data_IF_116032918058
#
_entry.id   IF_116032918058
#
_cell.length_a   1.000
_cell.length_b   1.000
_cell.length_c   1.000
_cell.angle_alpha   90.00
_cell.angle_beta   90.00
_cell.angle_gamma   90.00
#
_symmetry.space_group_name_H-M   'P 1'
#
loop_
_entity.id
_entity.type
_entity.pdbx_description
1 polymer ?
#
# COMPACT_ATOMS: atom_id res chain seq x y z
N UNK A 1 0.66 -10.45 9.06
CA UNK A 1 -0.40 -9.62 8.21
C UNK A 1 0.99 -8.19 7.68
N UNK A 2 1.76 -7.97 8.63
CA UNK A 2 2.99 -7.39 8.57
C UNK A 2 3.81 -7.79 6.96
N UNK A 3 4.08 -9.11 6.76
CA UNK A 3 4.48 -9.55 5.15
C UNK A 3 4.09 -9.04 3.99
N UNK A 4 2.48 -9.14 4.21
CA UNK A 4 2.08 -8.67 3.26
C UNK A 4 2.08 -7.43 2.95
N UNK A 5 1.72 -6.24 3.93
CA UNK A 5 1.89 -4.94 3.67
C UNK A 5 3.38 -4.55 3.14
N UNK A 6 4.26 -5.38 3.64
CA UNK A 6 6.01 -5.36 3.27
C UNK A 6 5.89 -5.56 1.65
N UNK A 7 5.26 -6.60 1.16
CA UNK A 7 5.46 -7.39 0.35
C UNK A 7 4.76 -5.78 -1.35
N UNK A 8 3.34 -5.43 -0.33
CA UNK A 8 2.78 -4.30 -1.33
C UNK A 8 3.56 -2.99 -1.50
N UNK A 9 4.16 -2.89 -0.41
CA UNK A 9 5.60 -1.58 -0.50
C UNK A 9 6.25 -1.74 -1.50
N UNK A 10 7.07 -3.43 -0.70
CA UNK A 10 7.81 -3.33 -1.96
C UNK A 10 7.75 -3.12 -3.71
N UNK A 11 6.41 -3.96 -3.84
CA UNK A 11 5.62 -3.63 -5.30
C UNK A 11 6.10 -2.14 -5.75
N UNK A 12 5.42 -1.36 -4.93
CA UNK A 12 5.06 -0.20 -5.14
C UNK A 12 6.30 0.87 -5.28
N UNK A 13 7.47 0.65 -4.43
CA UNK A 13 8.91 0.72 -4.46
C UNK A 13 9.51 0.80 -6.14
N UNK A 14 9.48 -0.67 -6.13
CA UNK A 14 9.80 -1.09 -7.43
C UNK A 14 9.27 -0.83 -8.92
N UNK A 15 8.25 -0.35 -8.96
CA UNK A 15 7.65 0.40 -9.87
C UNK A 15 7.69 1.64 -9.89
N UNK A 16 7.66 2.69 -8.69
CA UNK A 16 8.02 4.08 -8.86
C UNK A 16 9.28 3.91 -9.49
N UNK A 17 10.55 3.02 -8.80
CA UNK A 17 11.69 3.57 -9.23
C UNK A 17 12.39 3.03 -10.42
N UNK A 18 11.58 1.64 -11.09
CA UNK A 18 11.49 1.76 -12.67
C UNK A 18 10.97 2.40 -13.60
N UNK A 19 10.03 3.43 -13.65
CA UNK A 19 9.37 4.17 -13.78
C UNK A 19 9.95 5.45 -13.46
N UNK A 20 10.42 5.97 -12.49
CA UNK A 20 11.58 7.14 -12.38
C UNK A 20 12.90 7.22 -13.05
N UNK A 21 13.15 5.78 -13.26
CA UNK A 21 14.46 5.84 -14.32
C UNK A 21 14.70 5.28 -15.36
N UNK A 22 13.15 5.69 -15.88
CA UNK A 22 12.93 5.55 -17.64
C UNK A 22 12.59 6.87 -18.03
N UNK A 23 12.28 8.00 -16.84
CA UNK A 23 11.42 9.12 -17.45
C UNK A 23 10.38 8.76 -18.05
N UNK A 24 10.11 10.32 -19.17
CA UNK A 24 9.09 10.71 -19.94
C UNK A 24 9.33 10.24 -21.23
N UNK A 25 9.16 8.79 -21.81
CA UNK A 25 9.77 8.52 -23.49
C UNK A 25 8.96 8.67 -24.64
N UNK A 26 7.60 9.45 -23.88
CA UNK A 26 6.65 9.83 -25.13
C UNK A 26 6.80 11.45 -25.97
N UNK A 27 7.86 11.69 -25.43
CA UNK A 27 8.44 13.38 -25.69
C UNK A 27 7.28 14.71 -25.42
N UNK A 28 7.49 15.57 -25.97
CA UNK A 28 7.03 16.94 -25.70
C UNK A 28 6.10 17.46 -26.79
N UNK A 29 5.88 16.21 -27.88
CA UNK A 29 5.06 16.49 -29.08
C UNK A 29 3.62 16.31 -28.36
N UNK A 30 2.64 16.64 -30.36
CA UNK A 30 1.03 17.26 -29.54
C UNK A 30 0.90 15.27 -29.44
N UNK A 31 1.10 14.17 -29.48
CA UNK A 31 0.83 12.91 -29.47
C UNK A 31 1.60 12.12 -28.08
N UNK A 32 2.50 12.68 -27.57
CA UNK A 32 3.18 12.55 -26.54
C UNK A 32 2.69 13.40 -25.15
N UNK A 33 1.74 14.18 -25.95
CA UNK A 33 0.76 15.36 -24.59
C UNK A 33 -0.32 14.62 -24.47
N UNK A 34 -0.81 14.37 -25.79
CA UNK A 34 -2.11 13.54 -25.94
C UNK A 34 -2.49 12.05 -24.68
N UNK A 35 -0.81 11.37 -24.74
CA UNK A 35 -1.15 10.62 -24.17
C UNK A 35 -0.84 10.35 -22.57
N UNK A 36 0.29 11.47 -22.76
CA UNK A 36 0.66 11.88 -21.11
C UNK A 36 -0.17 12.54 -20.22
N UNK A 37 -0.85 13.54 -20.79
CA UNK A 37 -1.68 14.68 -20.00
C UNK A 37 -3.52 14.57 -19.87
N UNK A 38 -3.54 15.20 -19.35
CA UNK A 38 -5.27 14.64 -19.17
C UNK A 38 -5.92 13.89 -18.13
N UNK A 39 -7.03 14.15 -17.33
CA UNK A 39 -7.87 13.20 -16.21
C UNK A 39 -7.72 11.90 -16.78
N UNK A 40 -7.07 11.50 -18.15
CA UNK A 40 -7.40 9.73 -18.43
C UNK A 40 -6.13 9.50 -19.02
N UNK A 41 -5.57 10.80 -18.81
CA UNK A 41 -3.42 10.33 -18.97
C UNK A 41 -3.06 9.46 -18.71
N UNK A 42 -1.56 8.88 -18.67
CA UNK A 42 -0.52 8.34 -18.55
C UNK A 42 -0.07 8.65 -17.41
N UNK A 43 -0.44 9.94 -16.97
CA UNK A 43 0.21 10.69 -16.01
C UNK A 43 -0.88 10.63 -14.67
N UNK A 44 -2.02 10.84 -15.00
CA UNK A 44 -3.12 10.49 -14.33
C UNK A 44 -3.40 8.76 -13.38
N UNK A 45 -3.46 7.72 -14.68
CA UNK A 45 -3.47 6.66 -14.35
C UNK A 45 -2.00 6.23 -13.32
N UNK A 46 -1.02 6.85 -13.64
CA UNK A 46 0.11 6.36 -12.78
C UNK A 46 -0.01 6.96 -11.25
N UNK A 47 -0.59 8.08 -11.15
CA UNK A 47 -0.97 8.69 -9.43
C UNK A 47 -2.07 7.76 -9.33
N UNK A 48 -3.15 7.46 -9.81
CA UNK A 48 -4.14 6.84 -9.17
C UNK A 48 -3.59 5.57 -9.12
N UNK A 49 -2.75 4.74 -9.51
CA UNK A 49 -2.15 3.31 -9.28
C UNK A 49 -2.00 3.40 -8.65
N UNK A 50 -0.48 4.47 -7.80
CA UNK A 50 0.28 5.04 -7.11
C UNK A 50 -0.65 4.69 -5.66
N UNK A 51 -1.50 5.83 -5.30
CA UNK A 51 -2.23 6.07 -4.76
C UNK A 51 -2.96 5.23 -3.99
N UNK A 52 -3.79 4.25 -4.94
CA UNK A 52 -4.34 3.48 -4.86
C UNK A 52 -3.67 2.30 -3.92
N UNK A 53 -2.53 1.72 -4.37
CA UNK A 53 -1.32 0.84 -3.71
C UNK A 53 -1.19 1.28 -2.37
N UNK A 54 -1.27 2.56 -2.16
CA UNK A 54 -0.42 3.09 -0.68
C UNK A 54 -1.74 2.92 0.24
N UNK A 55 -3.35 2.78 -0.27
CA UNK A 55 -4.08 3.14 0.54
C UNK A 55 -4.42 1.71 1.00
N UNK A 56 -4.07 0.65 0.14
CA UNK A 56 -4.06 -0.72 0.38
C UNK A 56 -3.49 -1.27 1.34
N UNK A 57 -1.94 -0.55 1.25
CA UNK A 57 -1.25 -0.62 2.49
C UNK A 57 -1.43 -0.58 3.60
N UNK A 58 -2.00 1.16 3.44
CA UNK A 58 -2.67 1.70 4.88
C UNK A 58 -3.86 0.39 5.74
N UNK A 59 -4.30 0.01 4.53
CA UNK A 59 -5.37 -0.31 4.96
C UNK A 59 -4.95 -1.67 5.80
N UNK A 60 -4.33 -2.72 5.18
CA UNK A 60 -3.30 -4.01 4.99
C UNK A 60 -2.80 -3.59 7.10
N UNK A 61 -1.93 -2.57 7.02
CA UNK A 61 -1.06 -2.18 8.14
C UNK A 61 -2.34 -2.30 9.00
N UNK A 62 -3.44 -1.78 9.44
CA UNK A 62 -4.08 -1.07 10.32
C UNK A 62 -5.14 -2.51 10.98
N UNK A 63 -5.36 -3.27 9.05
CA UNK A 63 -6.00 -4.73 9.95
C UNK A 63 -5.14 -5.61 10.79
N UNK A 64 -3.34 -5.36 10.36
CA UNK A 64 -2.27 -6.33 11.07
C UNK A 64 -2.81 -6.06 12.66
N UNK A 65 -2.70 -4.23 12.98
CA UNK A 65 -2.57 -3.86 14.00
C UNK A 65 -3.62 -4.31 15.19
N UNK A 66 -4.81 -4.00 14.46
CA UNK A 66 -6.43 -4.89 14.98
C UNK A 66 -6.02 -6.09 15.27
N UNK A 67 -5.56 -6.99 14.77
CA UNK A 67 -5.51 -8.40 14.87
C UNK A 67 -4.88 -8.32 16.46
N UNK A 68 -3.16 -7.44 16.01
CA UNK A 68 -2.25 -7.95 16.86
C UNK A 68 -2.82 -7.55 18.66
N UNK A 69 -3.63 -6.23 18.43
CA UNK A 69 -4.37 -5.35 19.79
C UNK A 69 -5.46 -6.72 20.06
N UNK A 70 -6.20 -7.43 19.12
CA UNK A 70 -7.10 -8.21 20.06
C UNK A 70 -6.81 -9.55 20.28
N UNK A 71 -5.54 -10.04 19.67
CA UNK A 71 -4.76 -11.33 20.57
C UNK A 71 -4.04 -10.76 21.81
N UNK A 72 -3.73 -9.81 21.53
CA UNK A 72 -3.05 -9.15 23.25
C UNK A 72 -3.98 -8.73 24.60
N UNK A 73 -5.59 -8.53 23.75
CA UNK A 73 -6.52 -8.45 24.47
C UNK A 73 -7.30 -10.06 24.93
N UNK A 74 -6.82 -11.08 24.35
CA UNK A 74 -7.36 -12.59 24.27
C UNK A 74 -6.55 -13.22 25.61
N UNK A 75 -5.36 -12.95 25.25
CA UNK A 75 -4.55 -13.47 25.96
C UNK A 75 -4.30 -13.03 27.50
N UNK A 76 -4.29 -11.66 27.59
CA UNK A 76 -4.38 -11.00 28.88
C UNK A 76 -5.85 -11.53 29.50
N UNK A 77 -7.48 -11.35 28.70
CA UNK A 77 -8.19 -12.09 29.49
C UNK A 77 -7.81 -13.69 29.69
N UNK A 78 -7.36 -14.73 29.15
CA UNK A 78 -6.82 -15.29 29.49
C UNK A 78 -6.23 -15.77 30.65
N UNK A 79 -5.26 -15.18 30.68
CA UNK A 79 -4.38 -15.03 32.11
C UNK A 79 -5.32 -14.58 33.31
N UNK A 80 -6.42 -13.82 33.32
CA UNK A 80 -6.91 -13.49 34.09
C UNK A 80 -7.97 -14.56 34.84
N UNK A 81 -8.57 -15.03 33.79
CA UNK A 81 -9.52 -15.83 34.28
C UNK A 81 -8.52 -17.10 34.42
N UNK A 82 -7.31 -17.67 34.24
CA UNK A 82 -6.91 -18.03 34.90
C UNK A 82 -6.54 -18.22 36.71
N UNK A 83 -6.52 -16.71 36.77
CA UNK A 83 -5.86 -16.64 38.23
C UNK A 83 -6.70 -16.87 38.79
N UNK A 84 -8.40 -16.58 38.53
CA UNK A 84 -9.08 -16.36 39.49
C UNK A 84 -9.82 -17.60 39.59
N UNK A 85 -9.61 -18.67 38.94
CA UNK A 85 -9.90 -20.18 39.51
C UNK A 85 -8.99 -21.13 40.03
N UNK A 86 -7.94 -20.29 40.38
CA UNK A 86 -6.53 -21.14 41.68
C UNK A 86 -6.93 -20.42 43.01
#
# INVERSE_FOLDING_TARGET
>A
MGDLRDRVNGILTTLETSLDSRGAAWGGDGYGSTFADGPEGYLAARKNLTEGIGNTAKTLDSYSDGQYKAAKLLARTDIRSADDIR
#
